data_IF_101911184640
#
_entry.id   IF_101911184640
#
_cell.length_a   1.000
_cell.length_b   1.000
_cell.length_c   1.000
_cell.angle_alpha   90.00
_cell.angle_beta   90.00
_cell.angle_gamma   90.00
#
_symmetry.space_group_name_H-M   'P 1'
#
loop_
_entity.id
_entity.type
_entity.pdbx_description
1 polymer ?
#
# COMPACT_ATOMS: atom_id res chain seq x y z
N UNK A 1 36.87 -11.82 1.25
CA UNK A 1 35.02 -11.32 2.19
C UNK A 1 33.91 -11.50 1.12
N UNK A 2 32.84 -11.93 1.25
CA UNK A 2 31.80 -12.25 -0.28
C UNK A 2 30.63 -11.25 0.50
N UNK A 3 30.11 -10.89 -0.58
CA UNK A 3 28.79 -10.19 -0.77
C UNK A 3 27.52 -11.33 -1.68
N UNK A 4 27.00 -11.71 -1.08
CA UNK A 4 25.78 -12.62 -1.50
C UNK A 4 24.91 -11.42 -2.51
N UNK A 5 24.71 -11.67 -3.50
CA UNK A 5 24.01 -11.18 -4.55
C UNK A 5 22.70 -11.62 -5.10
N UNK A 6 22.21 -12.91 -5.10
CA UNK A 6 21.13 -13.65 -5.35
C UNK A 6 21.22 -15.19 -4.20
N UNK A 7 20.06 -15.41 -4.24
CA UNK A 7 20.42 -16.76 -3.51
C UNK A 7 18.33 -17.26 -3.79
N UNK A 8 18.79 -18.44 -4.50
CA UNK A 8 17.63 -19.46 -4.36
C UNK A 8 17.95 -20.90 -3.89
N UNK A 9 16.78 -21.50 -3.78
CA UNK A 9 16.72 -22.73 -2.56
C UNK A 9 18.11 -23.62 -2.53
N UNK A 10 18.38 -23.90 -3.67
CA UNK A 10 19.57 -25.05 -3.64
C UNK A 10 21.49 -24.08 -4.07
N UNK A 11 21.18 -22.70 -4.62
CA UNK A 11 22.69 -22.73 -5.01
C UNK A 11 22.41 -21.12 -4.20
N UNK A 12 23.59 -20.15 -4.45
CA UNK A 12 23.74 -18.85 -4.03
C UNK A 12 24.77 -17.87 -5.19
N UNK A 13 24.73 -17.07 -5.49
CA UNK A 13 25.54 -16.13 -6.50
C UNK A 13 26.42 -15.11 -5.17
N UNK A 14 27.33 -15.20 -5.13
CA UNK A 14 28.26 -14.11 -4.64
C UNK A 14 28.91 -13.27 -5.19
N UNK A 15 29.60 -12.17 -4.51
CA UNK A 15 31.01 -11.34 -5.34
C UNK A 15 31.61 -11.25 -4.22
N UNK A 16 32.90 -11.58 -5.02
CA UNK A 16 34.39 -11.10 -3.91
C UNK A 16 34.22 -9.58 -3.66
N UNK A 17 34.31 -9.17 -2.36
CA UNK A 17 34.82 -8.01 -1.60
C UNK A 17 35.94 -7.69 -1.16
N UNK A 18 36.37 -8.90 -1.43
CA UNK A 18 38.13 -8.73 -1.08
C UNK A 18 38.56 -9.99 -2.02
N UNK A 19 39.55 -9.96 -2.55
CA UNK A 19 39.98 -11.01 -2.89
C UNK A 19 41.74 -10.43 -3.68
N UNK A 20 42.55 -10.92 -2.76
CA UNK A 20 43.83 -11.90 -2.75
C UNK A 20 43.78 -12.95 -1.89
N UNK A 21 43.66 -14.03 -2.53
CA UNK A 21 43.51 -15.16 -1.54
C UNK A 21 42.79 -16.04 -1.70
N UNK A 22 43.05 -17.52 -2.24
CA UNK A 22 42.40 -19.04 -2.22
C UNK A 22 41.27 -19.22 -1.59
N UNK A 23 40.78 -20.35 -2.59
CA UNK A 23 38.79 -20.66 -1.84
C UNK A 23 38.68 -21.05 -0.88
N UNK A 24 38.21 -20.31 0.16
CA UNK A 24 37.81 -20.66 1.16
C UNK A 24 35.78 -20.86 1.57
N UNK A 25 35.28 -21.70 1.85
CA UNK A 25 34.62 -22.22 2.04
C UNK A 25 33.52 -21.28 3.21
N UNK A 26 32.35 -19.91 2.70
CA UNK A 26 31.95 -19.35 3.67
C UNK A 26 30.30 -19.70 3.94
N UNK A 27 29.97 -19.78 5.30
CA UNK A 27 28.43 -20.52 5.59
C UNK A 27 28.30 -19.18 6.14
N UNK A 28 26.59 -18.92 6.01
CA UNK A 28 26.07 -17.51 6.69
C UNK A 28 24.96 -19.10 6.83
N UNK A 29 24.25 -18.74 8.47
CA UNK A 29 23.51 -19.26 8.82
C UNK A 29 22.07 -18.18 8.84
N UNK A 30 21.13 -18.67 8.35
CA UNK A 30 19.58 -17.86 8.22
C UNK A 30 18.56 -18.49 8.75
N UNK A 31 18.50 -17.52 10.16
CA UNK A 31 17.26 -18.19 10.97
C UNK A 31 16.08 -18.17 10.37
N UNK A 32 15.78 -17.72 9.31
CA UNK A 32 14.58 -17.92 7.92
C UNK A 32 14.11 -19.12 7.43
N UNK A 33 13.22 -20.06 7.63
CA UNK A 33 12.71 -21.11 7.08
C UNK A 33 12.83 -21.32 5.77
N UNK A 34 13.18 -22.08 5.21
CA UNK A 34 13.52 -22.17 3.38
C UNK A 34 12.70 -21.53 2.68
N UNK A 35 11.45 -22.10 3.18
CA UNK A 35 9.99 -20.70 2.49
C UNK A 35 10.05 -19.76 2.48
N UNK A 36 10.50 -18.78 3.75
CA UNK A 36 10.69 -17.31 3.89
C UNK A 36 12.00 -16.74 2.93
N UNK A 37 12.64 -17.27 2.80
CA UNK A 37 13.74 -17.09 1.84
C UNK A 37 13.80 -16.51 0.53
N UNK A 38 12.51 -16.85 -0.20
CA UNK A 38 12.01 -16.75 -1.72
C UNK A 38 11.04 -16.01 -1.66
N UNK A 39 10.14 -15.56 -0.33
CA UNK A 39 8.80 -14.57 -0.31
C UNK A 39 9.23 -13.23 -0.70
N UNK A 40 8.67 -13.00 -1.89
CA UNK A 40 8.98 -11.41 -1.73
C UNK A 40 8.60 -10.70 -0.39
N UNK A 41 9.65 -9.36 0.06
CA UNK A 41 9.46 -8.45 0.87
C UNK A 41 8.75 -7.46 0.68
N UNK A 42 7.98 -7.28 1.95
CA UNK A 42 7.10 -5.66 2.24
C UNK A 42 7.72 -5.22 3.54
N UNK A 43 7.45 -3.38 3.44
CA UNK A 43 7.99 -2.87 4.50
C UNK A 43 6.42 -1.98 4.52
N UNK A 44 5.66 -1.59 5.88
CA UNK A 44 5.03 -0.88 6.22
C UNK A 44 5.63 0.59 6.16
N UNK A 45 5.23 1.44 5.50
CA UNK A 45 6.56 3.19 5.64
C UNK A 45 5.63 3.90 5.93
N UNK A 46 3.99 4.13 6.03
CA UNK A 46 3.15 4.61 6.76
C UNK A 46 1.79 4.31 7.24
N UNK A 47 1.50 5.20 8.66
CA UNK A 47 0.64 4.74 9.76
C UNK A 47 -0.12 5.83 9.35
N UNK A 48 -1.30 6.33 8.97
CA UNK A 48 -2.12 7.43 8.84
C UNK A 48 -2.81 7.49 9.99
N UNK A 49 -3.20 8.61 11.19
CA UNK A 49 -3.87 8.09 11.77
C UNK A 49 -4.67 9.50 12.51
N UNK A 50 -6.06 9.82 12.63
CA UNK A 50 -6.51 10.98 13.13
C UNK A 50 -7.59 11.00 14.04
N UNK A 51 -7.10 10.46 15.15
CA UNK A 51 -7.58 10.27 16.93
C UNK A 51 -6.49 10.23 17.38
N UNK A 52 -5.15 10.47 17.05
CA UNK A 52 -4.16 10.23 17.99
C UNK A 52 -3.49 8.61 18.32
N UNK A 53 -4.22 7.74 17.35
CA UNK A 53 -3.67 6.09 17.77
C UNK A 53 -2.34 5.57 17.73
N UNK A 54 -1.75 4.89 18.36
CA UNK A 54 -0.06 4.55 18.09
C UNK A 54 0.04 3.76 16.89
N UNK A 55 1.25 4.29 16.06
CA UNK A 55 1.14 4.04 15.14
C UNK A 55 1.72 2.52 14.81
N UNK A 56 2.57 2.78 16.00
CA UNK A 56 3.61 1.16 15.88
C UNK A 56 2.66 0.25 16.31
N UNK A 57 1.64 0.68 17.57
CA UNK A 57 0.44 -0.55 17.61
C UNK A 57 -0.38 -0.85 16.47
N UNK A 58 -0.96 -0.14 15.51
CA UNK A 58 -1.32 -0.67 15.02
C UNK A 58 -0.23 -1.21 13.41
N UNK A 59 0.40 -1.20 13.60
CA UNK A 59 1.93 -1.57 12.62
C UNK A 59 1.59 -3.06 13.24
N UNK A 60 1.69 -3.39 14.24
CA UNK A 60 1.96 -4.24 15.30
C UNK A 60 0.92 -5.32 15.00
N UNK A 61 -0.18 -5.03 15.44
CA UNK A 61 -2.02 -5.69 15.14
C UNK A 61 -2.52 -6.00 13.84
N UNK A 62 -1.75 -5.55 13.10
CA UNK A 62 -2.05 -5.65 11.09
C UNK A 62 -0.44 -7.26 11.18
N UNK A 63 0.82 -6.67 11.31
CA UNK A 63 1.71 -7.45 10.88
C UNK A 63 1.18 -8.94 11.63
N UNK A 64 0.84 -8.87 13.25
CA UNK A 64 0.61 -9.89 13.94
C UNK A 64 -0.79 -11.31 13.09
N UNK A 65 -1.54 -10.23 12.04
CA UNK A 65 -2.66 -10.77 11.62
C UNK A 65 -2.10 -11.33 10.28
N UNK A 66 -1.57 -10.63 9.52
CA UNK A 66 -0.66 -11.72 8.39
C UNK A 66 0.18 -12.61 8.38
N UNK A 67 0.74 -12.55 9.64
CA UNK A 67 1.41 -14.08 9.98
C UNK A 67 2.36 -14.46 8.93
N UNK A 68 2.92 -15.87 9.21
CA UNK A 68 3.55 -16.61 8.48
C UNK A 68 3.36 -17.27 7.01
N UNK A 69 1.81 -17.29 6.99
CA UNK A 69 1.08 -17.77 5.89
C UNK A 69 1.57 -17.27 4.33
N UNK A 70 0.97 -15.96 4.39
CA UNK A 70 1.03 -14.74 3.45
C UNK A 70 2.20 -15.27 2.59
N UNK A 71 1.85 -14.87 1.34
CA UNK A 71 2.52 -15.09 0.05
C UNK A 71 3.91 -14.16 0.10
N UNK A 72 3.99 -13.13 1.00
CA UNK A 72 5.29 -12.20 1.01
C UNK A 72 5.27 -12.63 2.80
N UNK A 73 6.69 -11.61 3.03
CA UNK A 73 6.83 -11.77 4.34
C UNK A 73 7.30 -9.90 4.49
N UNK A 74 6.77 -9.08 5.69
CA UNK A 74 6.97 -8.32 6.33
C UNK A 74 8.37 -7.93 6.71
N UNK A 75 9.23 -7.21 6.66
CA UNK A 75 10.76 -6.36 6.85
C UNK A 75 10.63 -5.85 8.20
N UNK A 76 11.31 -6.23 9.31
CA UNK A 76 10.87 -5.77 10.22
C UNK A 76 11.66 -4.45 10.07
N UNK A 77 11.92 -3.63 11.01
CA UNK A 77 12.38 -2.07 11.24
C UNK A 77 12.54 -1.64 12.65
N UNK A 78 13.68 -2.15 13.46
CA UNK A 78 14.26 -1.63 14.20
C UNK A 78 14.76 -0.08 14.00
N UNK A 79 13.62 0.97 14.66
CA UNK A 79 14.42 2.42 14.35
C UNK A 79 15.52 2.42 15.53
N UNK A 80 15.69 1.52 16.60
CA UNK A 80 16.73 1.75 17.08
C UNK A 80 18.70 1.23 16.90
N UNK A 81 18.14 0.96 15.50
CA UNK A 81 19.23 0.01 14.51
C UNK A 81 20.58 0.94 14.40
N UNK A 82 20.30 1.97 14.41
CA UNK A 82 21.68 2.63 14.46
C UNK A 82 22.00 2.76 15.99
N UNK A 83 21.70 3.01 17.00
CA UNK A 83 22.21 3.19 18.18
C UNK A 83 22.97 1.87 18.57
N UNK A 84 22.06 0.82 18.52
CA UNK A 84 22.77 -0.33 18.91
C UNK A 84 23.67 -0.87 18.27
N UNK A 85 23.86 -0.98 16.68
CA UNK A 85 24.60 -0.94 15.97
C UNK A 85 26.35 -0.12 16.45
N UNK A 86 25.99 0.73 16.94
CA UNK A 86 27.06 1.93 17.36
C UNK A 86 27.57 1.42 18.79
N UNK A 87 26.69 1.18 19.72
CA UNK A 87 26.94 0.72 20.85
C UNK A 87 27.82 -0.75 20.80
N UNK A 88 27.31 -1.85 20.26
CA UNK A 88 27.85 -3.31 19.94
C UNK A 88 29.55 -2.66 19.12
N UNK A 89 29.42 -1.54 18.09
CA UNK A 89 30.93 -1.51 17.45
C UNK A 89 31.94 -0.75 18.87
N UNK A 90 30.88 0.11 18.99
CA UNK A 90 31.68 0.72 20.81
C UNK A 90 32.65 -0.45 21.25
N UNK A 91 31.67 -1.18 22.03
CA UNK A 91 32.18 -1.99 22.92
C UNK A 91 32.90 -3.67 22.28
N UNK A 92 32.64 -3.51 21.38
CA UNK A 92 33.53 -5.16 20.67
C UNK A 92 34.59 -4.56 19.73
N UNK A 93 34.92 -3.27 19.41
CA UNK A 93 35.89 -2.89 18.54
C UNK A 93 35.89 -3.37 16.98
N UNK A 94 34.86 -4.22 16.92
CA UNK A 94 34.79 -4.33 15.05
C UNK A 94 33.62 -3.42 14.35
N UNK A 95 34.60 -2.33 14.34
CA UNK A 95 33.82 -1.17 13.59
C UNK A 95 34.14 -1.30 12.07
N UNK A 96 32.93 -1.97 11.77
CA UNK A 96 32.98 -2.63 10.25
C UNK A 96 31.60 -1.37 9.80
N UNK A 97 31.68 -0.12 9.81
CA UNK A 97 31.16 0.99 9.04
C UNK A 97 30.34 0.90 8.17
N UNK A 98 31.05 -0.02 7.16
CA UNK A 98 30.55 -0.52 5.99
C UNK A 98 29.51 -1.55 5.45
N UNK A 99 29.63 -2.44 7.01
CA UNK A 99 28.48 -3.30 6.88
C UNK A 99 27.47 -2.99 7.59
N UNK A 100 27.09 -2.03 8.26
CA UNK A 100 25.91 -1.92 8.85
C UNK A 100 24.58 -0.88 8.39
N UNK A 101 25.19 -0.86 7.22
CA UNK A 101 24.07 0.16 6.07
C UNK A 101 23.98 -0.72 5.19
N UNK A 102 23.98 -2.41 4.53
CA UNK A 102 23.88 -2.64 3.94
C UNK A 102 22.33 -3.22 2.90
N UNK A 103 21.39 -3.25 4.01
CA UNK A 103 20.03 -3.82 3.86
C UNK A 103 19.93 -3.04 2.55
N UNK A 104 19.13 -4.24 1.81
CA UNK A 104 18.30 -3.43 0.78
C UNK A 104 17.26 -3.24 0.83
N UNK A 105 16.54 -2.47 -0.08
CA UNK A 105 15.18 -1.98 0.28
C UNK A 105 14.29 -3.01 -0.41
N UNK A 106 13.30 -3.25 0.71
CA UNK A 106 12.13 -4.04 -0.35
C UNK A 106 11.36 -4.04 -1.66
N UNK A 107 10.82 -5.34 -2.11
CA UNK A 107 10.06 -4.91 -3.39
C UNK A 107 9.02 -4.32 -3.42
N UNK A 108 8.39 -4.47 -2.18
CA UNK A 108 6.88 -3.87 -1.58
C UNK A 108 6.77 -2.98 -0.61
N UNK A 109 6.03 -2.04 -0.45
CA UNK A 109 5.93 -1.24 0.89
C UNK A 109 4.23 -1.00 1.12
N UNK A 110 4.07 -1.35 2.40
CA UNK A 110 2.68 -1.15 2.50
C UNK A 110 2.16 0.49 3.54
N UNK A 111 0.93 1.23 3.23
CA UNK A 111 0.35 2.27 3.84
C UNK A 111 -1.08 1.85 4.43
N UNK A 112 -1.10 1.80 5.78
CA UNK A 112 -2.46 2.03 6.15
C UNK A 112 -2.70 3.33 6.68
N UNK A 113 -4.33 3.10 6.42
CA UNK A 113 -5.08 4.59 6.72
C UNK A 113 -6.35 4.11 7.63
N UNK A 114 -5.94 4.53 9.01
CA UNK A 114 -7.46 4.17 10.21
C UNK A 114 -8.09 5.79 10.31
N UNK A 115 -9.76 5.53 9.84
CA UNK A 115 -10.70 6.56 9.91
C UNK A 115 -11.12 6.34 11.22
N UNK A 116 -11.46 7.89 11.54
CA UNK A 116 -11.79 7.95 12.86
C UNK A 116 -12.80 7.04 13.51
N UNK A 117 -12.19 6.40 14.74
CA UNK A 117 -13.45 5.39 15.39
C UNK A 117 -15.05 6.04 15.89
N UNK A 118 -16.29 5.96 15.23
CA UNK A 118 -17.29 6.41 15.99
C UNK A 118 -17.64 5.40 16.71
N UNK A 119 -18.29 6.37 17.71
CA UNK A 119 -19.30 5.49 18.47
C UNK A 119 -20.03 6.66 19.09
N UNK A 120 -21.54 6.16 19.64
CA UNK A 120 -22.78 6.36 20.57
C UNK A 120 -23.24 5.39 21.38
N UNK A 121 -23.46 6.02 22.33
CA UNK A 121 -24.36 5.77 23.72
C UNK A 121 -26.08 6.42 23.50
N UNK A 122 -26.64 5.47 23.61
CA UNK A 122 -28.10 5.84 23.66
C UNK A 122 -29.12 5.10 24.87
N UNK A 123 -29.89 5.83 25.48
CA UNK A 123 -30.86 5.13 26.07
C UNK A 123 -32.07 4.52 25.73
N UNK A 124 -32.54 3.23 25.52
CA UNK A 124 -33.36 2.71 25.05
C UNK A 124 -34.24 1.92 26.07
N UNK A 125 -33.82 2.28 27.66
CA UNK A 125 -35.45 2.25 28.45
C UNK A 125 -34.81 2.53 29.65
N UNK A 126 -35.66 2.34 31.14
CA UNK A 126 -34.99 3.08 32.23
C UNK A 126 -33.25 2.55 32.83
N UNK A 127 -33.12 1.35 32.45
CA UNK A 127 -31.93 1.22 33.08
C UNK A 127 -31.21 0.59 31.51
N UNK A 128 -31.44 0.84 30.89
CA UNK A 128 -30.72 -0.09 29.36
C UNK A 128 -30.19 0.67 28.28
N UNK A 129 -28.88 0.73 28.18
CA UNK A 129 -28.66 1.44 26.74
C UNK A 129 -27.70 0.65 25.66
N UNK A 130 -28.34 1.35 24.79
CA UNK A 130 -27.79 1.11 23.23
C UNK A 130 -26.55 1.86 22.94
N UNK A 131 -25.27 1.37 22.78
CA UNK A 131 -23.85 1.16 22.53
C UNK A 131 -23.58 1.20 21.05
N UNK A 132 -23.28 1.70 20.35
CA UNK A 132 -23.40 1.28 18.56
C UNK A 132 -21.47 2.12 18.44
N UNK A 133 -20.65 1.36 17.80
CA UNK A 133 -19.13 1.52 17.73
C UNK A 133 -19.29 0.86 15.89
N UNK A 134 -18.12 2.02 15.16
CA UNK A 134 -17.94 1.79 14.32
C UNK A 134 -16.34 2.08 13.41
N UNK A 135 -15.69 0.98 12.90
CA UNK A 135 -14.56 1.32 12.88
C UNK A 135 -14.08 1.11 11.41
N UNK A 136 -13.48 1.88 10.59
CA UNK A 136 -12.90 1.69 9.32
C UNK A 136 -11.17 1.90 9.22
N UNK A 137 -10.66 0.78 8.51
CA UNK A 137 -9.58 0.83 8.32
C UNK A 137 -9.28 0.55 6.52
N UNK A 138 -7.98 0.59 5.81
CA UNK A 138 -7.20 0.51 5.08
C UNK A 138 -6.09 0.06 5.16
N UNK A 139 -5.68 -0.30 3.86
CA UNK A 139 -4.38 -0.69 2.91
C UNK A 139 -4.31 -0.80 1.95
N UNK A 140 -3.13 -0.51 1.21
CA UNK A 140 -2.33 -0.87 0.03
C UNK A 140 -1.09 -1.13 0.22
N UNK A 141 -0.55 -2.14 -0.83
CA UNK A 141 -0.02 -2.67 -1.33
C UNK A 141 1.03 -1.96 -2.47
N UNK A 142 2.11 -1.19 -2.54
CA UNK A 142 2.70 -0.86 -3.81
C UNK A 142 4.04 -0.77 -3.70
N UNK A 143 4.15 -1.35 -5.34
CA UNK A 143 5.63 -1.35 -6.29
C UNK A 143 6.29 -0.21 -5.69
N UNK A 144 7.78 -1.30 -6.29
CA UNK A 144 9.29 -0.27 -6.11
C UNK A 144 8.71 0.90 -7.31
N UNK A 145 7.92 0.65 -7.86
CA UNK A 145 7.36 1.95 -9.27
C UNK A 145 6.43 3.23 -8.71
N UNK A 146 5.80 2.80 -7.66
CA UNK A 146 4.80 3.55 -6.94
C UNK A 146 3.18 2.89 -6.86
N UNK A 147 3.23 1.99 -8.18
CA UNK A 147 2.44 1.39 -8.27
C UNK A 147 1.38 0.84 -6.86
N UNK A 148 0.04 0.84 -7.00
CA UNK A 148 -1.04 0.52 -6.19
C UNK A 148 -1.20 -1.52 -6.49
N UNK A 149 -0.49 -2.74 -6.38
CA UNK A 149 -0.63 -3.28 -6.75
C UNK A 149 -2.27 -4.48 -5.89
N UNK A 150 -2.34 -4.20 -5.00
CA UNK A 150 -3.34 -4.58 -3.80
C UNK A 150 -4.14 -3.45 -3.16
N UNK A 151 -4.93 -3.37 -2.86
CA UNK A 151 -5.82 -2.49 -1.82
C UNK A 151 -6.67 -3.41 -1.24
N UNK A 152 -6.78 -3.06 0.11
CA UNK A 152 -7.58 -3.74 0.83
C UNK A 152 -9.03 -2.82 1.85
N UNK A 153 -9.78 -2.84 2.30
CA UNK A 153 -10.77 -2.41 3.13
C UNK A 153 -11.36 -3.27 4.05
N UNK A 154 -11.38 -3.24 5.43
CA UNK A 154 -12.15 -3.66 6.65
C UNK A 154 -12.79 -3.05 7.30
N UNK A 155 -13.84 -3.40 7.74
CA UNK A 155 -14.34 -3.01 9.04
C UNK A 155 -14.81 -3.18 9.67
N UNK A 156 -15.46 -2.98 11.12
CA UNK A 156 -16.08 -3.38 12.38
C UNK A 156 -16.84 -2.77 13.10
N UNK A 157 -18.34 -3.90 13.32
CA UNK A 157 -19.36 -2.63 13.57
C UNK A 157 -19.59 -3.38 15.23
N UNK A 158 -19.71 -2.84 16.74
CA UNK A 158 -19.99 -3.22 17.48
C UNK A 158 -21.40 -2.64 17.80
N UNK A 159 -22.58 -3.53 18.02
CA UNK A 159 -24.07 -2.89 18.70
C UNK A 159 -24.09 -3.95 19.93
N UNK A 160 -24.24 -3.26 21.29
CA UNK A 160 -24.84 -4.21 22.13
C UNK A 160 -25.53 -3.13 23.43
N UNK A 161 -26.61 -3.90 23.69
CA UNK A 161 -27.36 -3.43 25.07
C UNK A 161 -26.78 -3.59 26.17
N UNK A 162 -26.26 -2.45 26.86
CA UNK A 162 -25.95 -2.52 28.42
C UNK A 162 -26.90 -2.17 29.52
N UNK A 163 -26.79 -2.72 30.33
CA UNK A 163 -27.72 -2.89 31.81
C UNK A 163 -27.05 -2.60 33.01
N UNK A 164 -27.65 -1.23 33.20
CA UNK A 164 -26.76 -0.62 34.74
C UNK A 164 -25.53 -0.52 34.61
N UNK A 165 -24.49 -0.44 33.39
CA UNK A 165 -23.34 -0.40 33.51
C UNK A 165 -22.56 -1.24 33.38
N UNK A 166 -23.31 -2.25 33.57
CA UNK A 166 -22.91 -4.13 33.27
C UNK A 166 -22.44 -4.02 32.04
N UNK A 167 -21.08 -3.92 31.39
CA UNK A 167 -20.59 -3.47 29.46
C UNK A 167 -19.20 -2.55 30.00
N UNK A 168 -18.33 -3.36 28.77
CA UNK A 168 -17.09 -2.61 28.29
C UNK A 168 -17.40 -0.82 28.13
N UNK A 169 -16.76 -0.08 28.44
CA UNK A 169 -17.10 1.45 27.97
C UNK A 169 -16.67 1.76 26.98
N UNK A 170 -17.49 2.52 26.06
CA UNK A 170 -17.67 3.14 24.78
C UNK A 170 -15.98 3.04 24.32
N UNK A 171 -15.18 3.89 25.25
CA UNK A 171 -13.85 3.75 24.72
C UNK A 171 -13.09 2.23 24.21
N UNK A 172 -13.54 1.67 25.60
CA UNK A 172 -12.62 0.16 25.32
C UNK A 172 -13.41 -0.60 23.94
N UNK A 173 -14.61 -0.61 23.75
CA UNK A 173 -15.17 -0.52 22.49
C UNK A 173 -14.90 -0.22 21.36
N UNK A 174 -14.50 0.87 21.27
CA UNK A 174 -13.44 1.75 20.14
C UNK A 174 -12.20 1.34 19.54
N UNK A 175 -11.57 0.67 21.18
CA UNK A 175 -10.27 -0.43 21.04
C UNK A 175 -10.53 -1.54 20.51
N UNK A 176 -11.38 -2.19 20.90
CA UNK A 176 -12.07 -3.81 20.63
C UNK A 176 -12.51 -3.67 18.93
N UNK A 177 -13.08 -2.39 18.39
CA UNK A 177 -13.54 -2.54 17.35
C UNK A 177 -12.62 -2.14 15.96
N UNK A 178 -11.47 -1.08 16.56
CA UNK A 178 -10.53 -1.00 15.49
C UNK A 178 -9.45 -2.21 15.69
N UNK A 179 -9.37 -2.71 16.64
CA UNK A 179 -8.11 -3.89 16.73
C UNK A 179 -9.23 -5.19 15.40
N UNK A 180 -10.46 -5.30 15.89
CA UNK A 180 -10.83 -6.12 14.78
C UNK A 180 -11.20 -5.68 13.08
N UNK A 181 -11.26 -4.35 13.17
CA UNK A 181 -11.14 -3.97 11.99
C UNK A 181 -9.46 -4.24 11.24
N UNK A 182 -8.20 -3.85 12.31
CA UNK A 182 -6.63 -4.17 11.67
C UNK A 182 -6.83 -6.21 11.70
N UNK A 183 -7.39 -6.75 12.23
CA UNK A 183 -7.31 -8.22 11.90
C UNK A 183 -7.22 -8.33 10.86
N UNK A 184 -8.68 -8.26 10.53
CA UNK A 184 -9.21 -8.33 9.34
C UNK A 184 -8.79 -7.83 8.22
N UNK A 185 -8.18 -6.61 8.40
CA UNK A 185 -7.18 -6.37 7.32
C UNK A 185 -6.55 -6.52 7.01
N UNK A 186 -5.82 -7.72 7.83
CA UNK A 186 -3.78 -8.33 7.71
C UNK A 186 -4.84 -9.90 7.23
N UNK A 187 -5.51 -10.41 7.67
CA UNK A 187 -6.30 -11.26 6.87
C UNK A 187 -6.74 -11.32 5.50
N UNK A 188 -7.00 -9.99 5.25
CA UNK A 188 -7.55 -9.69 3.97
C UNK A 188 -6.06 -9.51 2.83
N UNK A 189 -4.85 -8.69 3.46
CA UNK A 189 -3.96 -9.05 2.85
C UNK A 189 -3.40 -10.06 2.70
N UNK A 190 -3.20 -11.72 3.74
CA UNK A 190 -3.25 -12.62 3.69
C UNK A 190 -3.42 -13.61 2.39
N UNK A 191 -4.35 -13.47 2.56
CA UNK A 191 -5.55 -14.37 1.25
C UNK A 191 -5.43 -13.55 0.26
N UNK A 192 -5.88 -12.49 -0.08
CA UNK A 192 -5.68 -11.99 -1.09
C UNK A 192 -4.66 -11.68 -2.17
N UNK A 193 -3.50 -11.45 -1.38
CA UNK A 193 -2.04 -10.89 -2.09
C UNK A 193 -1.83 -13.09 -2.62
N UNK A 194 -1.49 -13.09 -3.65
CA UNK A 194 -0.95 -14.34 -4.45
C UNK A 194 -0.18 -13.65 -5.07
N UNK A 195 1.32 -14.03 -4.78
CA UNK A 195 2.40 -13.64 -6.07
C UNK A 195 2.89 -15.16 -7.12
N UNK A 196 2.65 -14.81 -8.58
CA UNK A 196 3.13 -15.38 -9.11
C UNK A 196 4.38 -14.90 -9.84
N UNK A 197 5.58 -15.72 -9.77
CA UNK A 197 6.99 -15.51 -10.13
C UNK A 197 7.12 -16.14 -11.39
N UNK A 198 7.33 -15.34 -12.36
CA UNK A 198 6.99 -15.34 -13.50
C UNK A 198 8.66 -14.99 -14.39
N UNK A 199 8.94 -15.96 -15.35
CA UNK A 199 10.10 -15.86 -15.89
C UNK A 199 9.67 -15.21 -17.82
N UNK A 200 10.46 -14.01 -17.74
CA UNK A 200 10.60 -13.24 -18.62
C UNK A 200 12.02 -13.09 -19.48
N UNK A 201 11.63 -12.86 -20.66
CA UNK A 201 13.05 -13.28 -21.79
C UNK A 201 13.23 -11.80 -22.28
N UNK A 202 14.84 -11.69 -22.62
CA UNK A 202 14.86 -10.70 -23.44
C UNK A 202 14.86 -11.03 -24.66
N UNK A 203 14.15 -10.13 -25.55
CA UNK A 203 14.15 -10.42 -26.70
C UNK A 203 15.33 -9.68 -27.39
N UNK A 204 15.70 -8.38 -27.02
CA UNK A 204 16.86 -8.03 -27.71
C UNK A 204 17.91 -7.36 -26.99
N UNK A 205 19.08 -7.45 -26.91
CA UNK A 205 20.45 -6.80 -25.89
C UNK A 205 20.60 -5.49 -26.95
N UNK A 206 21.29 -4.70 -26.07
CA UNK A 206 22.31 -3.28 -26.29
C UNK A 206 23.02 -2.86 -25.44
N UNK A 207 23.95 -2.07 -25.77
CA UNK A 207 25.00 -1.60 -24.96
C UNK A 207 24.05 -1.08 -23.55
N UNK A 208 23.20 0.16 -23.84
CA UNK A 208 22.53 1.07 -22.66
C UNK A 208 20.83 0.23 -22.83
N UNK A 209 20.45 -0.18 -23.60
CA UNK A 209 18.67 -0.50 -23.01
C UNK A 209 18.66 -1.94 -24.18
N UNK A 210 17.20 -2.49 -23.15
CA UNK A 210 16.99 -4.17 -23.25
C UNK A 210 15.58 -3.87 -24.01
N UNK A 211 15.46 -4.82 -24.73
CA UNK A 211 13.65 -4.92 -25.00
C UNK A 211 13.16 -6.57 -24.18
N UNK A 212 11.92 -6.39 -23.68
CA UNK A 212 12.15 -7.53 -23.21
C UNK A 212 10.18 -8.07 -23.51
N UNK A 213 10.06 -8.64 -23.87
CA UNK A 213 8.58 -9.72 -23.86
C UNK A 213 8.04 -9.84 -22.88
N UNK A 214 6.84 -9.20 -22.99
CA UNK A 214 6.04 -9.30 -21.83
C UNK A 214 4.39 -9.25 -22.26
N UNK A 215 4.10 -10.54 -22.49
CA UNK A 215 2.73 -10.43 -22.87
C UNK A 215 1.66 -10.89 -22.02
N UNK A 216 2.05 -10.61 -20.62
CA UNK A 216 1.20 -11.09 -19.53
C UNK A 216 1.45 -9.75 -18.60
N UNK A 217 1.51 -8.40 -18.87
CA UNK A 217 1.48 -7.15 -18.78
C UNK A 217 2.33 -7.09 -17.37
N UNK A 218 3.33 -7.92 -17.14
CA UNK A 218 3.79 -8.05 -15.34
C UNK A 218 5.23 -6.80 -15.23
N UNK A 219 5.44 -6.18 -16.02
CA UNK A 219 6.43 -4.71 -16.20
C UNK A 219 5.81 -3.67 -16.47
N UNK A 220 5.89 -3.00 -15.12
CA UNK A 220 5.33 -1.31 -15.61
C UNK A 220 6.45 0.06 -16.25
N UNK A 221 6.03 0.62 -16.74
CA UNK A 221 7.16 1.80 -16.34
C UNK A 221 7.38 2.49 -15.02
N UNK A 222 8.88 3.06 -14.88
CA UNK A 222 10.06 2.99 -13.21
C UNK A 222 10.12 1.59 -12.55
N UNK A 223 9.60 0.51 -12.85
CA UNK A 223 9.88 -0.82 -12.43
C UNK A 223 11.60 -1.41 -12.70
N UNK A 224 12.33 -1.28 -11.50
CA UNK A 224 13.37 -1.94 -11.32
C UNK A 224 13.14 -3.46 -11.91
N UNK A 225 13.96 -3.65 -12.88
CA UNK A 225 14.18 -5.50 -12.26
C UNK A 225 15.87 -5.92 -12.46
N UNK A 226 16.03 -7.08 -12.57
CA UNK A 226 17.30 -7.88 -12.56
C UNK A 226 17.51 -8.54 -13.99
N UNK A 227 18.13 -8.55 -14.66
CA UNK A 227 18.69 -9.20 -16.38
C UNK A 227 19.62 -10.27 -15.26
N UNK A 228 19.09 -11.60 -15.33
CA UNK A 228 19.45 -12.99 -15.29
C UNK A 228 20.25 -13.96 -16.53
N UNK A 229 21.61 -13.79 -16.46
CA UNK A 229 22.52 -14.76 -17.44
C UNK A 229 21.94 -16.25 -16.73
N UNK A 230 21.39 -17.23 -17.59
CA UNK A 230 21.29 -18.60 -17.46
C UNK A 230 22.51 -19.49 -17.74
N UNK A 231 23.74 -19.88 -16.31
CA UNK A 231 24.35 -20.50 -16.83
C UNK A 231 24.35 -22.24 -16.52
N UNK A 232 24.61 -23.08 -17.15
CA UNK A 232 25.23 -24.66 -16.67
C UNK A 232 26.47 -24.62 -15.55
N UNK A 233 26.21 -25.03 -14.20
CA UNK A 233 27.45 -24.91 -13.43
C UNK A 233 27.49 -26.08 -12.99
N UNK A 234 28.56 -27.08 -12.64
CA UNK A 234 27.85 -28.45 -12.05
C UNK A 234 26.79 -29.82 -12.42
N UNK A 235 26.20 -29.27 -13.61
CA UNK A 235 25.13 -29.60 -14.18
C UNK A 235 23.72 -29.14 -14.05
N UNK A 236 23.96 -28.44 -13.18
CA UNK A 236 22.27 -27.47 -12.74
C UNK A 236 22.54 -26.14 -13.72
N UNK A 237 21.36 -25.27 -14.07
CA UNK A 237 21.08 -23.95 -14.56
C UNK A 237 20.86 -23.31 -13.36
N UNK A 238 21.89 -22.38 -13.13
CA UNK A 238 22.08 -21.54 -12.59
C UNK A 238 21.68 -20.29 -13.12
N UNK A 239 20.88 -19.09 -12.35
CA UNK A 239 20.52 -17.51 -12.79
C UNK A 239 21.62 -16.71 -11.97
N UNK A 240 22.62 -16.27 -12.95
CA UNK A 240 23.34 -15.15 -12.19
C UNK A 240 23.26 -13.67 -12.61
N UNK A 241 22.78 -12.98 -11.68
CA UNK A 241 22.50 -11.37 -12.10
C UNK A 241 23.63 -11.13 -12.85
N UNK A 242 23.31 -9.90 -13.83
CA UNK A 242 24.46 -9.14 -14.43
C UNK A 242 23.96 -7.71 -14.08
N UNK A 243 22.71 -7.85 -14.29
CA UNK A 243 22.39 -5.98 -14.91
C UNK A 243 20.93 -5.71 -13.77
N UNK A 244 21.48 -4.56 -12.72
CA UNK A 244 20.16 -4.42 -13.09
C UNK A 244 19.22 -3.22 -14.28
N UNK A 245 17.98 -3.07 -14.17
CA UNK A 245 17.65 -2.36 -15.33
C UNK A 245 16.62 -2.04 -14.47
N UNK A 246 15.66 -0.61 -15.24
CA UNK A 246 14.28 0.25 -15.09
C UNK A 246 13.56 0.33 -16.50
N UNK A 247 12.47 -0.28 -16.23
CA UNK A 247 11.77 -0.06 -17.32
C UNK A 247 11.34 1.38 -17.33
N UNK A 248 11.54 2.04 -18.53
CA UNK A 248 11.40 2.72 -18.93
C UNK A 248 9.94 3.38 -20.32
N UNK A 249 9.96 2.27 -20.80
CA UNK A 249 8.35 2.24 -21.73
C UNK A 249 8.14 1.01 -21.63
N UNK A 250 6.36 1.13 -22.33
CA UNK A 250 5.50 -0.16 -22.47
C UNK A 250 5.03 -0.10 -24.14
N UNK A 251 5.39 -0.74 -24.50
CA UNK A 251 4.63 -0.83 -26.16
C UNK A 251 3.64 -2.34 -26.26
N UNK A 252 2.38 -2.37 -25.79
CA UNK A 252 1.83 -3.47 -26.19
C UNK A 252 2.65 -4.67 -25.44
N UNK A 253 2.69 -5.50 -26.22
CA UNK A 253 3.20 -7.36 -25.35
C UNK A 253 5.15 -6.45 -25.21
N UNK A 254 5.47 -5.56 -25.57
CA UNK A 254 6.76 -4.98 -25.18
C UNK A 254 7.65 -3.86 -24.48
N UNK A 255 8.56 -4.55 -24.14
CA UNK A 255 8.88 -3.30 -23.02
C UNK A 255 10.44 -3.06 -23.20
N UNK A 256 10.53 -1.78 -23.25
CA UNK A 256 12.25 -1.43 -22.68
C UNK A 256 12.57 -1.16 -21.94
N UNK A 257 13.85 -1.38 -21.54
CA UNK A 257 14.14 -1.08 -20.24
C UNK A 257 15.82 -0.73 -20.60
N UNK A 258 15.72 0.59 -19.58
CA UNK A 258 17.43 0.91 -19.40
C UNK A 258 18.62 0.48 -18.73
N UNK A 259 19.38 -0.25 -18.60
CA UNK A 259 20.31 -0.73 -17.70
C UNK A 259 21.14 0.61 -17.13
N UNK A 260 21.10 0.19 -15.45
CA UNK A 260 21.40 0.81 -14.82
C UNK A 260 22.86 0.78 -14.21
N UNK A 261 22.79 -0.29 -13.67
CA UNK A 261 23.99 -0.69 -13.44
C UNK A 261 24.53 -2.11 -13.51
N UNK A 262 25.62 -2.50 -13.92
CA UNK A 262 26.10 -3.85 -13.75
C UNK A 262 26.11 -4.56 -12.12
N UNK A 263 26.08 -5.41 -12.13
CA UNK A 263 25.94 -5.94 -10.18
C UNK A 263 27.10 -6.64 -9.79
N UNK A 264 28.04 -6.95 -10.83
CA UNK A 264 29.51 -7.04 -10.30
C UNK A 264 30.32 -5.85 -10.45
N UNK A 265 29.82 -4.48 -10.32
CA UNK A 265 30.29 -3.49 -10.36
C UNK A 265 31.29 -2.70 -11.83
N UNK A 266 32.50 -3.44 -12.06
CA UNK A 266 32.95 -2.98 -13.09
C UNK A 266 32.99 -3.97 -14.22
N UNK A 267 32.69 -5.21 -14.21
CA UNK A 267 32.24 -6.14 -15.51
C UNK A 267 30.97 -5.75 -15.65
N UNK A 268 30.79 -5.56 -17.34
CA UNK A 268 29.91 -4.93 -18.01
C UNK A 268 30.24 -6.32 -18.75
N UNK A 269 28.90 -7.66 -18.49
CA UNK A 269 28.83 -8.30 -18.89
C UNK A 269 27.68 -8.27 -20.39
N UNK A 270 28.01 -8.24 -21.10
CA UNK A 270 26.82 -8.21 -22.30
C UNK A 270 25.46 -8.95 -22.01
N UNK A 271 24.20 -7.79 -22.31
CA UNK A 271 22.91 -8.25 -22.45
C UNK A 271 22.64 -9.34 -23.76
N UNK A 272 22.18 -10.37 -23.66
CA UNK A 272 21.97 -11.49 -24.70
C UNK A 272 20.33 -11.93 -24.87
N UNK A 273 19.62 -12.36 -26.44
CA UNK A 273 18.23 -12.71 -26.28
C UNK A 273 18.45 -14.11 -25.85
N UNK A 274 17.47 -14.01 -25.14
CA UNK A 274 17.10 -15.17 -23.82
C UNK A 274 17.73 -14.90 -22.80
N UNK A 275 18.55 -14.25 -22.30
CA UNK A 275 18.42 -13.86 -21.07
C UNK A 275 17.67 -13.76 -19.85
N UNK A 276 17.28 -14.04 -18.60
CA UNK A 276 15.89 -13.95 -18.06
C UNK A 276 15.72 -12.94 -16.84
N UNK A 277 14.22 -12.65 -17.28
CA UNK A 277 14.23 -11.69 -16.48
C UNK A 277 12.99 -12.46 -15.12
N UNK A 278 13.74 -12.73 -13.68
CA UNK A 278 12.46 -13.08 -12.32
C UNK A 278 11.75 -11.99 -12.19
N UNK A 279 10.14 -11.78 -12.31
CA UNK A 279 9.20 -10.89 -11.83
C UNK A 279 7.92 -11.53 -10.99
N UNK A 280 8.35 -11.33 -9.81
CA UNK A 280 7.46 -11.53 -8.86
C UNK A 280 5.74 -10.64 -8.83
N UNK A 281 4.94 -11.36 -9.95
CA UNK A 281 3.60 -10.37 -9.77
C UNK A 281 2.68 -11.12 -9.11
N UNK A 282 1.49 -9.66 -8.69
CA UNK A 282 0.55 -10.26 -8.28
C UNK A 282 -0.62 -10.38 -9.53
N UNK A 283 -0.69 -9.27 -10.19
CA UNK A 283 -1.87 -8.93 -11.34
C UNK A 283 -1.10 -8.53 -12.63
N UNK A 284 -2.28 -8.21 -13.20
CA UNK A 284 -1.33 -7.70 -14.72
C UNK A 284 -1.50 -5.93 -14.78
N UNK A 285 -0.59 -5.36 -14.93
CA UNK A 285 -0.12 -3.99 -15.31
C UNK A 285 -1.04 -3.04 -15.75
N UNK A 286 -1.54 -3.59 -16.68
CA UNK A 286 -2.35 -2.13 -17.72
C UNK A 286 -1.41 -1.70 -18.43
N UNK A 287 -1.99 -0.26 -19.46
CA UNK A 287 -1.29 0.20 -19.83
C UNK A 287 -1.32 1.22 -18.80
N UNK A 288 0.38 1.72 -18.48
CA UNK A 288 0.71 3.17 -17.96
C UNK A 288 0.22 4.55 -18.44
N UNK A 289 0.32 4.77 -19.46
CA UNK A 289 -0.56 5.94 -20.24
C UNK A 289 -1.84 6.57 -19.87
N UNK A 290 -3.06 5.37 -19.54
CA UNK A 290 -3.63 5.40 -18.47
C UNK A 290 -4.03 5.59 -17.18
N UNK A 291 -2.32 5.37 -16.41
CA UNK A 291 -2.44 5.83 -14.83
C UNK A 291 -3.06 6.79 -14.31
N UNK A 292 -3.83 6.30 -13.34
CA UNK A 292 -3.83 7.23 -12.22
C UNK A 292 -3.54 7.79 -10.76
N UNK A 293 -3.76 8.84 -10.81
CA UNK A 293 -2.96 9.13 -9.49
C UNK A 293 -3.48 10.13 -8.72
N UNK A 294 -3.98 10.78 -7.35
CA UNK A 294 -4.51 11.68 -6.68
C UNK A 294 -3.42 13.21 -6.70
N UNK A 295 -4.36 13.66 -6.95
CA UNK A 295 -3.43 15.44 -6.89
C UNK A 295 -2.60 15.46 -6.15
N UNK A 296 -1.52 15.91 -6.10
CA UNK A 296 -0.29 16.17 -5.33
C UNK A 296 -0.66 17.33 -3.82
N UNK A 297 -1.40 18.46 -4.46
CA UNK A 297 -2.19 19.55 -3.82
C UNK A 297 -3.29 19.35 -3.30
N UNK A 298 -3.81 18.76 -4.52
CA UNK A 298 -5.64 19.16 -4.49
C UNK A 298 -6.18 17.80 -3.37
N UNK A 299 -6.60 17.98 -2.35
CA UNK A 299 -6.94 16.91 -1.40
C UNK A 299 -8.36 16.92 -1.36
N UNK A 300 -9.27 15.66 -0.63
CA UNK A 300 -10.66 15.72 -0.89
C UNK A 300 -11.29 16.63 0.05
N UNK A 301 -12.02 17.32 -1.53
CA UNK A 301 -12.83 18.75 -1.44
C UNK A 301 -14.51 18.13 -0.79
N UNK A 302 -14.92 18.45 0.33
CA UNK A 302 -15.79 18.38 1.15
C UNK A 302 -17.20 19.65 1.17
N UNK A 303 -18.11 19.45 0.49
CA UNK A 303 -18.99 20.48 0.74
C UNK A 303 -20.03 20.07 1.36
N UNK A 304 -20.79 21.23 2.48
CA UNK A 304 -22.11 20.55 3.29
C UNK A 304 -21.63 20.70 4.55
N UNK A 305 -22.97 20.75 5.77
CA UNK A 305 -23.09 21.27 6.96
C UNK A 305 -22.48 19.47 7.44
N UNK A 306 -22.26 18.57 7.26
CA UNK A 306 -21.68 16.82 7.76
C UNK A 306 -20.37 16.60 7.77
N UNK A 307 -19.50 17.07 8.54
CA UNK A 307 -18.07 16.13 8.27
C UNK A 307 -17.79 15.08 7.93
N UNK A 308 -17.20 14.29 7.10
CA UNK A 308 -17.21 13.34 6.96
C UNK A 308 -15.66 12.93 6.49
N UNK A 309 -14.78 12.28 7.27
CA UNK A 309 -13.47 12.29 6.60
C UNK A 309 -13.31 11.39 5.77
N UNK A 310 -14.42 9.92 5.99
CA UNK A 310 -14.42 8.75 5.21
C UNK A 310 -14.15 8.63 3.55
N UNK A 311 -14.94 10.14 2.98
CA UNK A 311 -15.10 9.38 1.66
C UNK A 311 -13.70 9.55 0.73
N UNK A 312 -12.58 10.23 1.12
CA UNK A 312 -11.52 10.60 0.37
C UNK A 312 -10.57 9.22 0.13
N UNK A 313 -10.59 8.61 1.80
CA UNK A 313 -10.03 7.10 1.58
C UNK A 313 -10.81 5.69 0.84
N UNK A 314 -12.23 5.88 1.21
CA UNK A 314 -13.37 4.81 0.14
C UNK A 314 -13.12 5.48 -0.90
N UNK A 315 -13.49 6.39 -1.60
CA UNK A 315 -13.21 6.53 -2.80
C UNK A 315 -11.51 6.43 -3.63
N UNK A 316 -10.83 6.74 -2.92
CA UNK A 316 -9.22 6.02 -3.47
C UNK A 316 -9.51 4.63 -3.45
N UNK A 317 -9.29 3.76 -2.48
CA UNK A 317 -10.00 2.56 -2.38
C UNK A 317 -10.48 1.38 -3.09
N UNK A 318 -12.26 2.26 -3.56
CA UNK A 318 -13.00 2.05 -4.74
C UNK A 318 -11.84 2.36 -5.82
N UNK A 319 -11.01 3.35 -6.61
CA UNK A 319 -10.67 3.00 -7.82
C UNK A 319 -9.21 2.04 -7.57
N UNK A 320 -8.66 2.13 -6.48
CA UNK A 320 -7.59 1.14 -6.36
C UNK A 320 -7.93 -0.54 -6.46
N UNK A 321 -8.59 -0.54 -6.45
CA UNK A 321 -9.36 -1.80 -6.26
C UNK A 321 -10.47 -2.42 -7.54
N UNK A 322 -11.29 -1.46 -7.94
CA UNK A 322 -12.29 -1.58 -9.06
C UNK A 322 -11.89 -1.44 -10.25
N UNK A 323 -10.35 0.04 -10.36
CA UNK A 323 -10.39 0.56 -12.28
C UNK A 323 -9.37 -0.35 -13.14
N UNK A 324 -9.73 -0.67 -13.93
CA UNK A 324 -9.09 -1.07 -15.14
C UNK A 324 -7.93 -0.46 -15.46
N UNK A 325 -7.58 0.92 -15.23
CA UNK A 325 -6.54 1.74 -15.11
C UNK A 325 -5.27 1.67 -14.17
N UNK A 326 -4.13 1.66 -14.03
CA UNK A 326 -3.20 1.42 -12.94
C UNK A 326 -3.24 2.78 -12.05
N UNK A 327 -3.21 2.02 -10.65
CA UNK A 327 -3.22 3.52 -9.87
C UNK A 327 -2.19 3.33 -9.37
N UNK A 328 -1.75 4.56 -9.13
CA UNK A 328 0.04 5.01 -8.82
C UNK A 328 -0.40 6.14 -7.13
N UNK A 329 0.73 5.52 -6.35
CA UNK A 329 0.21 6.17 -4.75
C UNK A 329 1.30 6.88 -4.30
N UNK A 330 1.97 7.82 -5.30
CA UNK A 330 3.29 8.51 -4.66
C UNK A 330 3.62 9.62 -4.31
N UNK A 331 2.46 10.44 -4.32
CA UNK A 331 2.20 11.38 -3.44
C UNK A 331 1.50 11.29 -2.10
N UNK A 332 1.01 12.47 -1.55
CA UNK A 332 0.65 12.49 0.00
C UNK A 332 -1.29 12.52 0.01
N UNK A 333 -1.31 11.85 -0.93
CA UNK A 333 -2.89 11.87 -1.26
C UNK A 333 -3.87 12.22 -0.29
N UNK A 334 -3.81 12.16 1.38
CA UNK A 334 -4.99 12.37 1.72
C UNK A 334 -4.11 13.30 2.87
N UNK A 335 -4.91 14.29 3.37
CA UNK A 335 -4.56 15.50 4.42
C UNK A 335 -4.08 15.04 5.12
N UNK A 336 -2.64 15.20 5.35
CA UNK A 336 -1.80 15.10 6.35
C UNK A 336 -0.99 13.20 6.29
N UNK A 337 -1.18 12.85 4.91
CA UNK A 337 -0.67 11.49 4.61
C UNK A 337 0.89 11.81 4.17
N UNK A 338 2.06 11.28 4.37
CA UNK A 338 3.23 11.69 3.54
C UNK A 338 3.55 11.06 2.70
N UNK A 339 4.37 12.00 1.66
CA UNK A 339 4.63 11.41 0.36
C UNK A 339 5.46 9.71 0.17
N UNK A 340 5.44 9.30 -0.71
CA UNK A 340 5.59 7.52 -0.46
C UNK A 340 7.15 7.51 -0.21
N UNK A 341 7.99 8.77 -1.00
CA UNK A 341 9.04 8.90 -1.08
C UNK A 341 9.72 9.39 0.35
N UNK A 342 9.44 9.93 0.86
CA UNK A 342 9.31 10.58 2.25
C UNK A 342 9.02 9.18 3.14
N UNK A 343 8.19 8.80 3.16
CA UNK A 343 8.28 7.60 4.35
C UNK A 343 8.96 6.26 4.18
N UNK A 344 9.26 6.45 2.81
CA UNK A 344 10.40 5.21 2.53
C UNK A 344 11.55 5.79 3.19
N UNK A 345 11.91 6.90 2.66
CA UNK A 345 13.13 7.85 3.53
C UNK A 345 13.29 7.46 4.85
N UNK A 346 12.41 8.05 5.55
CA UNK A 346 11.89 8.40 7.36
C UNK A 346 12.34 7.04 7.73
N UNK A 347 11.64 6.06 7.45
CA UNK A 347 11.52 4.65 7.85
C UNK A 347 12.79 3.92 7.96
N UNK A 348 13.54 4.21 7.02
CA UNK A 348 15.17 3.65 6.30
C UNK A 348 16.56 4.34 7.00
N UNK A 349 16.11 5.38 6.83
CA UNK A 349 17.53 6.25 7.53
C UNK A 349 17.91 5.76 8.65
N UNK A 350 17.61 4.94 9.56
CA UNK A 350 18.21 4.77 10.99
C UNK A 350 17.88 2.87 11.14
N UNK A 351 17.67 2.40 10.27
CA UNK A 351 17.37 1.17 10.11
C UNK A 351 18.51 0.24 9.46
N UNK A 352 19.67 0.15 9.29
CA UNK A 352 20.45 -0.38 8.80
C UNK A 352 20.25 -0.70 6.68
N UNK A 353 19.34 0.27 6.40
CA UNK A 353 19.22 0.26 4.94
C UNK A 353 20.37 1.30 4.36
N UNK A 354 20.99 0.85 3.04
CA UNK A 354 21.59 1.20 2.14
C UNK A 354 21.19 3.17 2.29
N UNK A 355 22.46 4.07 2.87
CA UNK A 355 22.33 5.39 2.90
C UNK A 355 21.74 6.39 1.59
N UNK A 356 21.84 5.89 0.31
CA UNK A 356 21.93 6.38 -0.73
C UNK A 356 20.91 5.35 -1.59
N UNK A 357 19.25 5.94 -1.18
CA UNK A 357 18.14 5.15 -1.98
C UNK A 357 18.10 5.22 -3.10
N UNK A 358 18.21 4.71 -4.15
CA UNK A 358 17.64 4.51 -5.67
C UNK A 358 16.57 4.73 -5.75
N UNK A 359 15.77 5.53 -5.38
CA UNK A 359 14.31 5.40 -5.48
C UNK A 359 13.46 6.30 -6.59
N UNK A 360 13.30 5.56 -7.99
CA UNK A 360 12.98 5.97 -9.28
C UNK A 360 11.23 5.58 -9.38
N UNK A 361 10.81 6.54 -8.74
CA UNK A 361 9.19 6.27 -8.50
C UNK A 361 8.81 7.29 -9.63
N UNK A 362 7.65 5.98 -10.68
CA UNK A 362 6.76 6.80 -11.67
C UNK A 362 5.70 7.73 -11.03
N UNK A 363 5.66 8.71 -11.40
CA UNK A 363 4.41 9.75 -11.90
C UNK A 363 3.61 10.03 -12.81
N UNK A 364 2.54 9.24 -13.00
CA UNK A 364 1.96 10.08 -14.09
C UNK A 364 1.64 11.52 -14.23
N UNK A 365 1.83 12.15 -15.42
CA UNK A 365 1.54 13.30 -15.31
C UNK A 365 0.94 13.42 -16.09
N UNK A 366 -0.31 12.87 -17.10
CA UNK A 366 -1.54 13.71 -18.06
C UNK A 366 -2.71 13.87 -17.21
N UNK A 367 -2.78 13.00 -16.16
CA UNK A 367 -4.06 13.90 -15.28
C UNK A 367 -3.87 12.97 -13.88
N UNK A 368 -4.61 13.84 -12.98
CA UNK A 368 -4.87 13.61 -11.62
C UNK A 368 -6.46 13.85 -10.99
N UNK A 369 -6.54 13.01 -10.18
CA UNK A 369 -7.83 13.39 -9.52
C UNK A 369 -7.87 13.80 -8.21
N UNK A 370 -8.55 14.26 -7.91
CA UNK A 370 -9.53 15.08 -6.81
C UNK A 370 -10.96 14.37 -6.04
N UNK A 371 -10.59 13.92 -5.07
CA UNK A 371 -12.07 13.39 -4.75
C UNK A 371 -12.59 14.47 -3.88
N UNK A 372 -14.09 14.66 -4.54
CA UNK A 372 -14.95 15.90 -4.56
C UNK A 372 -16.03 14.92 -4.09
N UNK A 373 -16.91 15.44 -2.60
CA UNK A 373 -17.85 15.17 -1.99
C UNK A 373 -18.79 16.23 -1.39
N UNK A 374 -19.97 16.41 -1.78
CA UNK A 374 -20.99 17.22 -1.15
C UNK A 374 -22.38 16.17 -0.75
N UNK A 375 -22.53 17.09 1.24
CA UNK A 375 -23.48 15.83 1.63
C UNK A 375 -24.84 17.34 2.31
N UNK A 376 -25.89 17.01 2.45
CA UNK A 376 -27.14 17.99 2.33
C UNK A 376 -28.56 16.94 2.95
N UNK A 377 -28.99 18.09 3.86
CA UNK A 377 -29.94 16.83 4.75
C UNK A 377 -31.30 17.62 4.01
N UNK A 378 -31.86 16.73 3.20
CA UNK A 378 -33.36 17.41 2.56
C UNK A 378 -34.34 17.98 3.67
N UNK A 379 -34.26 19.51 4.02
CA UNK A 379 -35.31 19.63 5.39
C UNK A 379 -36.62 19.53 4.92
N UNK A 380 -37.45 19.39 3.89
CA UNK A 380 -38.78 18.78 3.75
C UNK A 380 -39.13 17.36 3.88
N UNK A 381 -37.71 16.33 4.49
CA UNK A 381 -38.28 15.63 4.79
C UNK A 381 -37.72 14.72 5.83
N UNK A 382 -37.48 16.13 7.06
CA UNK A 382 -37.55 15.80 8.51
C UNK A 382 -38.59 15.47 9.43
N UNK A 383 -38.60 14.42 9.79
CA UNK A 383 -40.30 14.04 10.52
C UNK A 383 -39.34 13.62 12.02
N UNK A 384 -39.71 14.27 13.27
CA UNK A 384 -39.75 14.12 14.74
C UNK A 384 -40.96 13.72 14.99
N UNK A 385 -40.28 12.91 16.47
CA UNK A 385 -41.22 12.74 17.85
C UNK A 385 -41.67 13.71 17.73
N UNK A 386 -42.99 13.76 18.54
CA UNK A 386 -43.07 15.12 19.78
C UNK A 386 -42.01 15.74 20.87
N UNK A 387 -41.11 15.35 20.50
CA UNK A 387 -40.22 15.85 21.74
C UNK A 387 -39.32 16.09 20.68
N UNK A 388 -38.95 16.07 19.40
CA UNK A 388 -37.91 16.36 18.65
C UNK A 388 -36.52 15.64 18.78
N UNK A 389 -36.40 14.41 20.04
CA UNK A 389 -35.25 13.66 20.88
C UNK A 389 -35.06 12.73 18.89
N UNK A 390 -35.85 12.24 18.39
CA UNK A 390 -35.73 11.14 18.01
C UNK A 390 -35.89 11.95 15.89
N UNK A 391 -35.49 11.75 15.00
CA UNK A 391 -36.09 12.36 13.20
C UNK A 391 -35.88 11.48 12.54
N UNK A 392 -36.74 11.10 11.66
CA UNK A 392 -36.65 10.80 10.32
C UNK A 392 -35.45 11.88 9.47
N UNK A 393 -34.55 11.41 8.73
CA UNK A 393 -34.64 12.28 7.70
C UNK A 393 -33.76 12.09 6.27
N UNK A 394 -33.92 12.19 5.27
CA UNK A 394 -33.14 12.10 3.98
C UNK A 394 -32.07 13.13 3.73
N UNK A 395 -30.62 12.38 3.40
CA UNK A 395 -29.34 12.83 2.80
C UNK A 395 -29.33 12.89 1.52
N UNK A 396 -28.95 14.02 0.69
CA UNK A 396 -28.85 13.53 -0.30
C UNK A 396 -27.12 13.63 -0.43
N UNK A 397 -26.43 12.98 -0.81
CA UNK A 397 -25.00 12.65 -1.54
C UNK A 397 -24.85 12.76 -2.68
N UNK A 398 -23.39 13.47 -2.94
CA UNK A 398 -22.85 13.38 -4.13
C UNK A 398 -21.81 13.67 -4.00
N UNK A 399 -20.81 12.23 -5.00
CA UNK A 399 -19.68 12.31 -4.68
C UNK A 399 -19.03 11.97 -5.86
N UNK A 400 -17.67 12.03 -5.89
CA UNK A 400 -17.25 11.69 -7.23
C UNK A 400 -15.82 11.95 -7.63
N UNK A 401 -15.11 12.11 -8.49
CA UNK A 401 -13.71 11.98 -8.71
C UNK A 401 -13.69 14.01 -9.66
N UNK A 402 -12.78 14.81 -9.59
CA UNK A 402 -12.59 15.32 -10.34
C UNK A 402 -11.35 15.70 -11.06
N UNK A 403 -11.17 15.65 -12.54
CA UNK A 403 -9.33 15.29 -13.33
C UNK A 403 -9.27 16.81 -13.55
N UNK A 404 -7.56 16.82 -13.05
CA UNK A 404 -6.90 17.53 -13.61
C UNK A 404 -5.57 17.78 -14.28
N UNK A 405 -5.18 18.63 -14.78
CA UNK A 405 -4.23 18.11 -16.71
C UNK A 405 -2.65 18.66 -15.19
N UNK A 406 -1.75 18.46 -16.05
CA UNK A 406 -0.48 19.15 -15.60
C UNK A 406 -0.41 20.12 -15.29
N UNK A 407 -1.18 21.33 -15.90
CA UNK A 407 -1.76 22.50 -15.24
C UNK A 407 -2.53 23.42 -14.58
N UNK A 408 -2.55 21.94 -13.92
CA UNK A 408 -3.76 21.87 -12.75
C UNK A 408 -5.43 23.03 -12.99
N UNK A 409 -5.58 22.58 -14.49
CA UNK A 409 -7.05 23.00 -14.89
C UNK A 409 -7.74 21.31 -14.62
N UNK A 410 -8.85 22.16 -14.48
CA UNK A 410 -9.85 21.20 -14.22
C UNK A 410 -10.89 21.18 -15.87
N UNK A 411 -10.30 19.35 -16.03
CA UNK A 411 -11.17 18.98 -17.12
C UNK A 411 -11.43 18.35 -17.61
N UNK A 412 -12.43 17.76 -16.30
CA UNK A 412 -13.50 17.00 -16.20
C UNK A 412 -13.99 16.28 -14.75
N UNK A 413 -14.74 16.13 -14.73
CA UNK A 413 -15.51 15.16 -13.56
C UNK A 413 -16.24 14.05 -13.86
N UNK A 414 -16.34 13.11 -12.55
CA UNK A 414 -16.92 11.97 -13.06
C UNK A 414 -17.81 11.75 -11.39
N UNK A 415 -19.12 11.69 -11.15
CA UNK A 415 -19.86 11.67 -9.84
C UNK A 415 -21.30 10.91 -9.85
N UNK A 416 -21.44 10.56 -8.98
CA UNK A 416 -23.23 9.98 -8.80
C UNK A 416 -23.91 10.86 -7.64
N UNK A 417 -24.87 10.69 -7.55
CA UNK A 417 -26.12 11.36 -6.58
C UNK A 417 -26.90 10.46 -6.19
N UNK A 418 -26.54 10.43 -4.56
CA UNK A 418 -27.85 8.90 -4.01
C UNK A 418 -28.46 9.62 -2.84
N UNK A 419 -29.90 9.63 -2.81
CA UNK A 419 -30.58 9.34 -1.54
C UNK A 419 -30.68 8.83 -0.49
N UNK A 420 -30.48 9.34 0.64
CA UNK A 420 -29.98 7.64 2.04
C UNK A 420 -31.34 8.10 2.87
N UNK A 421 -32.31 7.61 3.17
CA UNK A 421 -32.94 7.60 3.94
C UNK A 421 -32.80 7.19 5.29
N UNK A 422 -32.79 8.37 6.35
CA UNK A 422 -32.56 8.03 7.86
C UNK A 422 -33.58 7.74 8.50
N UNK A 423 -33.80 6.60 9.72
CA UNK A 423 -34.67 6.62 10.40
C UNK A 423 -34.35 6.52 11.90
N UNK A 424 -34.71 7.13 12.92
CA UNK A 424 -34.46 6.90 13.91
C UNK A 424 -33.46 7.73 14.57
N UNK A 425 -32.79 8.65 14.33
CA UNK A 425 -31.50 9.33 14.43
C UNK A 425 -31.83 10.28 15.58
N UNK A 426 -31.58 9.79 17.05
CA UNK A 426 -31.07 10.78 17.84
C UNK A 426 -30.49 12.28 17.91
N UNK A 427 -31.03 13.11 18.03
CA UNK A 427 -30.71 14.63 17.50
C UNK A 427 -29.28 14.43 18.37
N UNK A 428 -29.08 14.27 19.34
CA UNK A 428 -28.03 14.07 20.37
C UNK A 428 -26.44 13.63 20.13
N UNK A 429 -26.82 12.48 18.87
CA UNK A 429 -25.76 11.67 17.97
C UNK A 429 -25.90 11.82 16.66
N UNK A 430 -26.65 12.49 16.38
CA UNK A 430 -26.74 12.68 15.02
C UNK A 430 -25.66 12.39 13.80
N UNK A 431 -24.27 13.36 13.92
CA UNK A 431 -23.40 12.93 13.51
C UNK A 431 -23.13 11.69 12.74
N UNK A 432 -23.22 11.30 14.66
CA UNK A 432 -22.22 9.60 14.58
C UNK A 432 -22.73 8.87 13.87
N UNK A 433 -24.23 8.90 13.96
CA UNK A 433 -25.19 8.44 13.27
C UNK A 433 -25.50 8.14 11.55
N UNK A 434 -25.18 9.60 11.65
CA UNK A 434 -25.30 9.82 9.68
C UNK A 434 -23.81 9.45 9.02
N UNK A 435 -22.64 9.48 10.08
CA UNK A 435 -21.29 8.78 9.39
C UNK A 435 -21.73 7.77 9.17
N UNK A 436 -21.54 6.88 10.47
CA UNK A 436 -22.14 5.55 10.28
C UNK A 436 -22.80 4.86 9.17
N UNK A 437 -23.92 5.59 8.68
CA UNK A 437 -24.96 5.16 7.67
C UNK A 437 -24.32 5.63 6.46
N UNK A 438 -23.23 6.61 5.92
CA UNK A 438 -23.19 6.98 5.24
C UNK A 438 -22.06 5.93 4.98
N UNK A 439 -21.04 5.19 5.27
CA UNK A 439 -20.27 3.83 5.98
C UNK A 439 -21.40 3.38 5.14
N UNK A 440 -22.19 2.42 5.16
CA UNK A 440 -23.18 1.34 4.98
C UNK A 440 -23.70 1.90 3.51
N UNK A 441 -23.84 3.09 3.06
CA UNK A 441 -24.21 3.71 1.73
C UNK A 441 -23.50 4.02 0.60
N UNK A 442 -22.47 4.56 1.27
CA UNK A 442 -21.50 5.02 -0.23
C UNK A 442 -20.86 3.96 -1.46
N UNK A 443 -20.34 2.64 -0.37
CA UNK A 443 -19.68 1.73 -1.67
C UNK A 443 -20.16 1.19 -2.44
N UNK A 444 -21.77 1.19 -2.30
CA UNK A 444 -22.79 0.77 -3.56
C UNK A 444 -22.13 2.03 -4.47
N UNK A 445 -22.12 3.05 -4.47
CA UNK A 445 -21.97 4.16 -5.77
C UNK A 445 -20.64 4.44 -6.51
N UNK A 446 -19.62 4.19 -5.59
CA UNK A 446 -18.20 4.12 -5.38
C UNK A 446 -17.59 3.34 -6.87
N UNK A 447 -18.40 2.45 -6.67
CA UNK A 447 -18.16 1.14 -8.08
C UNK A 447 -18.10 1.56 -9.85
N UNK A 448 -19.95 2.26 -9.46
CA UNK A 448 -20.30 3.03 -10.18
C UNK A 448 -19.70 4.35 -10.86
N UNK A 449 -18.82 5.07 -9.93
CA UNK A 449 -18.42 6.34 -10.32
C UNK A 449 -17.03 5.73 -10.85
N UNK A 450 -16.18 4.41 -10.24
CA UNK A 450 -15.06 4.03 -10.94
C UNK A 450 -15.57 3.20 -12.46
N UNK A 451 -16.39 2.52 -12.60
CA UNK A 451 -16.83 2.48 -13.95
C UNK A 451 -17.02 3.19 -15.11
N UNK A 452 -17.97 4.59 -14.62
CA UNK A 452 -18.24 5.60 -15.33
C UNK A 452 -16.70 6.14 -15.62
N UNK A 453 -16.26 6.39 -14.84
CA UNK A 453 -14.41 6.88 -14.83
C UNK A 453 -14.02 6.18 -16.18
N UNK A 454 -13.99 4.62 -15.94
CA UNK A 454 -13.11 4.18 -16.39
C UNK A 454 -13.50 3.96 -18.49
N UNK A 455 -14.70 4.19 -18.47
CA UNK A 455 -15.51 3.82 -19.78
C UNK A 455 -15.69 5.60 -20.34
N UNK A 456 -15.49 6.59 -19.97
CA UNK A 456 -15.55 8.10 -20.33
C UNK A 456 -13.90 7.96 -21.41
N UNK A 457 -14.40 7.75 -22.52
CA UNK A 457 -13.97 8.20 -23.55
C UNK A 457 -14.04 9.69 -24.04
#
# INVERSE_FOLDING_TARGET
MIRVVHADSDYAVALPVLMSGTSSQFSKISANTRQALNKPKALVVDVLTYQGESKDLIEQIFSDAIGENASFTLTPVNKRYSTLAQSVSEQTGLSNQETQHQRELPEFFIRINVIPVIGYQQQVGKMTQQQVVHSEVFAEMIDRSGRVIYSAHATDEISETISQGMGFSLGTRKEVALKNALVKLGQQFQKGIQFTRSDLQVSSGGSDTITIQDTGERLTTGMKIHVYNREKVAQRQVLIPTWEATVVERQGNKVKAQLDFPVSGNDRLPVRSGDSILVDSHAAVGDSKLARVLCSNLHTEQVGEIPFYGFGPLIYHAFTSQSKRPFYATGSGFKGQTSLKTSIVKMTENAGFKKQLDLKLYVPKEECLQPAFKIQVQEDSIKCNTDQSICDATLVLAGGARRFNEKQERVGAVGLQQEVNLKGINTAHRHAMYNIQMFKALPKILNQIVQKADSGQ
#
